data_IF_107439664599
#
_entry.id   IF_107439664599
#
_cell.length_a   1.000
_cell.length_b   1.000
_cell.length_c   1.000
_cell.angle_alpha   90.00
_cell.angle_beta   90.00
_cell.angle_gamma   90.00
#
_symmetry.space_group_name_H-M   'P 1'
#
loop_
_entity.id
_entity.type
_entity.pdbx_description
1 polymer ?
#
# COMPACT_ATOMS: atom_id res chain seq x y z
N UNK A 1 -56.42 67.49 -40.57
CA UNK A 1 -55.61 68.28 -40.12
C UNK A 1 -54.23 67.23 -39.69
N UNK A 2 -53.05 67.50 -39.82
CA UNK A 2 -52.10 66.33 -39.94
C UNK A 2 -51.55 65.58 -39.18
N UNK A 3 -51.77 64.20 -39.61
CA UNK A 3 -51.23 63.19 -38.38
C UNK A 3 -49.56 63.21 -39.24
N UNK A 4 -48.67 63.44 -38.06
CA UNK A 4 -47.49 62.60 -37.97
C UNK A 4 -47.10 61.48 -38.07
N UNK A 5 -47.20 60.66 -38.47
CA UNK A 5 -46.35 59.30 -38.10
C UNK A 5 -44.37 59.26 -37.76
N UNK A 6 -44.22 58.56 -36.60
CA UNK A 6 -43.10 58.67 -36.54
C UNK A 6 -42.46 56.98 -36.50
N UNK A 7 -41.27 56.72 -37.03
CA UNK A 7 -41.11 55.25 -37.37
C UNK A 7 -40.42 55.18 -36.31
N UNK A 8 -40.72 53.29 -35.46
CA UNK A 8 -40.26 53.37 -34.78
C UNK A 8 -38.59 52.20 -34.95
N UNK A 9 -37.95 52.69 -33.79
CA UNK A 9 -36.81 52.50 -33.87
C UNK A 9 -36.73 51.25 -32.95
N UNK A 10 -36.71 49.98 -33.93
CA UNK A 10 -36.43 48.37 -33.56
C UNK A 10 -34.65 48.62 -33.33
N UNK A 11 -34.60 48.70 -31.69
CA UNK A 11 -33.49 48.45 -30.83
C UNK A 11 -33.29 46.78 -31.28
N UNK A 12 -32.32 46.73 -31.77
CA UNK A 12 -31.82 45.47 -32.18
C UNK A 12 -31.05 45.01 -30.69
N UNK A 13 -31.24 44.49 -29.69
CA UNK A 13 -30.67 44.03 -28.87
C UNK A 13 -30.35 42.65 -29.08
N UNK A 14 -29.22 42.72 -29.13
CA UNK A 14 -28.16 41.93 -29.73
C UNK A 14 -28.04 41.28 -28.15
N UNK A 15 -28.48 39.76 -27.92
CA UNK A 15 -28.37 39.06 -27.36
C UNK A 15 -26.54 38.19 -27.13
N UNK A 16 -25.95 38.79 -26.65
CA UNK A 16 -24.43 38.24 -26.33
C UNK A 16 -25.02 36.86 -25.57
N UNK A 17 -25.06 35.70 -26.28
CA UNK A 17 -25.42 34.40 -25.23
C UNK A 17 -23.58 34.51 -25.35
N UNK A 18 -23.25 34.84 -24.49
CA UNK A 18 -21.57 33.99 -23.59
C UNK A 18 -22.07 32.59 -23.44
N UNK A 19 -21.76 31.91 -24.00
CA UNK A 19 -21.19 30.89 -23.94
C UNK A 19 -20.22 30.64 -22.86
N UNK A 20 -20.75 30.88 -21.51
CA UNK A 20 -20.35 30.49 -20.73
C UNK A 20 -19.50 29.16 -20.65
N UNK A 21 -18.78 29.22 -21.75
CA UNK A 21 -17.78 27.34 -21.51
C UNK A 21 -17.39 26.80 -19.84
N UNK A 22 -17.93 26.54 -19.11
CA UNK A 22 -17.69 25.84 -17.76
C UNK A 22 -16.38 25.09 -18.59
N UNK A 23 -14.83 25.87 -18.25
CA UNK A 23 -14.38 25.24 -18.02
C UNK A 23 -14.07 24.21 -16.88
N UNK A 24 -14.71 23.10 -16.82
CA UNK A 24 -14.91 22.36 -15.91
C UNK A 24 -13.02 22.32 -15.81
N UNK A 25 -12.08 23.16 -14.59
CA UNK A 25 -10.88 23.46 -14.10
C UNK A 25 -10.95 21.75 -13.82
N UNK A 26 -10.32 20.87 -14.50
CA UNK A 26 -9.98 19.83 -13.82
C UNK A 26 -8.80 20.36 -12.94
N UNK A 27 -9.49 19.49 -11.76
CA UNK A 27 -8.61 20.13 -10.46
C UNK A 27 -7.61 18.98 -11.01
N UNK A 28 -6.36 20.44 -11.15
CA UNK A 28 -5.29 19.75 -11.14
C UNK A 28 -4.89 19.04 -10.18
N UNK A 29 -4.64 17.68 -10.34
CA UNK A 29 -4.20 17.02 -8.54
C UNK A 29 -3.25 17.59 -8.04
N UNK A 30 -3.83 18.54 -6.98
CA UNK A 30 -3.06 19.25 -6.18
C UNK A 30 -1.50 18.28 -5.27
N UNK A 31 -1.58 17.39 -5.40
CA UNK A 31 -0.61 16.66 -5.14
C UNK A 31 0.97 16.26 -5.69
N UNK A 32 0.80 16.35 -6.85
CA UNK A 32 1.59 15.69 -7.73
C UNK A 32 2.01 17.39 -8.22
N UNK A 33 1.44 18.57 -7.99
CA UNK A 33 1.62 19.40 -8.41
C UNK A 33 2.77 20.49 -7.13
N UNK A 34 2.25 19.94 -5.91
CA UNK A 34 2.85 20.56 -4.66
C UNK A 34 4.41 19.59 -4.36
N UNK A 35 4.33 18.17 -4.76
CA UNK A 35 5.41 17.07 -5.66
C UNK A 35 6.73 17.80 -5.80
N UNK A 36 6.54 18.62 -7.21
CA UNK A 36 7.20 18.90 -8.19
C UNK A 36 7.37 20.39 -7.48
N UNK A 37 6.76 21.22 -7.63
CA UNK A 37 6.89 22.73 -6.68
C UNK A 37 8.08 22.59 -5.31
N UNK A 38 8.03 21.78 -4.80
CA UNK A 38 8.75 21.02 -3.20
C UNK A 38 9.75 20.63 -3.97
N UNK A 39 9.62 19.87 -5.05
CA UNK A 39 11.25 19.18 -5.32
C UNK A 39 11.25 17.79 -4.14
N UNK A 40 10.44 17.76 -3.00
CA UNK A 40 10.01 16.42 -2.86
C UNK A 40 8.97 15.69 -2.46
N UNK A 41 9.07 14.51 -2.15
CA UNK A 41 7.82 13.86 -2.27
C UNK A 41 7.88 12.56 -0.35
N UNK A 42 6.83 13.08 -0.20
CA UNK A 42 6.79 12.08 1.64
C UNK A 42 6.29 11.43 1.44
N UNK A 43 6.76 9.98 1.72
CA UNK A 43 6.38 8.83 1.24
C UNK A 43 6.56 7.88 2.91
N UNK A 44 4.92 7.80 3.26
CA UNK A 44 5.10 6.52 4.44
C UNK A 44 5.34 5.29 4.18
N UNK A 45 6.29 4.98 5.12
CA UNK A 45 6.42 3.66 4.75
C UNK A 45 6.98 2.79 5.98
N UNK A 46 6.42 1.38 6.23
CA UNK A 46 6.74 0.87 7.52
C UNK A 46 7.74 0.00 7.68
N UNK A 47 8.07 0.40 8.79
CA UNK A 47 9.33 -0.33 9.43
C UNK A 47 9.04 -0.98 10.68
N UNK A 48 8.28 -2.12 10.52
CA UNK A 48 8.27 -3.02 11.85
C UNK A 48 9.13 -4.46 11.35
N UNK A 49 10.26 -3.87 11.19
CA UNK A 49 11.62 -5.20 11.17
C UNK A 49 11.92 -5.99 10.13
N UNK A 50 12.44 -6.53 9.83
CA UNK A 50 12.76 -7.61 8.65
C UNK A 50 13.05 -7.11 7.29
N UNK A 51 13.25 -7.65 6.26
CA UNK A 51 13.41 -7.26 5.17
C UNK A 51 12.30 -6.49 4.32
N UNK A 52 11.36 -6.13 4.70
CA UNK A 52 10.24 -5.54 4.33
C UNK A 52 10.41 -3.78 4.71
N UNK A 53 11.27 -3.36 5.40
CA UNK A 53 11.39 -2.33 6.27
C UNK A 53 11.61 -2.67 7.32
N UNK A 54 12.88 -1.99 8.33
CA UNK A 54 13.71 -1.99 9.49
C UNK A 54 14.42 -0.62 9.53
N UNK A 55 15.06 0.09 10.84
CA UNK A 55 15.50 0.93 11.13
C UNK A 55 17.11 0.31 10.79
N UNK A 56 18.06 0.61 10.16
CA UNK A 56 19.67 0.50 10.22
C UNK A 56 19.85 0.74 11.95
N UNK A 57 20.33 -0.15 12.21
CA UNK A 57 20.92 0.10 13.78
C UNK A 57 21.90 1.24 13.89
N UNK A 58 23.01 1.49 12.82
CA UNK A 58 24.36 2.39 12.77
C UNK A 58 24.12 3.45 12.30
N UNK A 59 22.95 3.03 10.89
CA UNK A 59 22.51 4.51 10.05
C UNK A 59 21.46 5.37 10.85
N UNK A 60 20.58 4.60 11.55
CA UNK A 60 19.88 5.23 11.78
C UNK A 60 18.78 5.34 10.86
N UNK A 61 18.76 5.25 9.81
CA UNK A 61 18.14 4.75 8.45
C UNK A 61 17.13 4.10 8.08
N UNK A 62 15.52 4.34 7.75
CA UNK A 62 14.67 3.76 6.94
C UNK A 62 15.68 2.61 5.76
N UNK A 63 15.27 1.16 5.65
CA UNK A 63 16.00 0.18 4.75
C UNK A 63 15.01 -0.99 4.75
N UNK A 64 15.01 -1.61 3.61
CA UNK A 64 14.29 -2.66 3.02
C UNK A 64 13.69 -2.13 1.73
N UNK A 65 12.92 -3.30 1.52
CA UNK A 65 11.79 -2.99 0.48
C UNK A 65 10.92 -2.10 0.65
N UNK A 66 10.15 -2.03 1.37
CA UNK A 66 9.71 -0.41 1.64
C UNK A 66 10.47 0.74 1.15
N UNK A 67 11.52 0.94 1.55
CA UNK A 67 12.17 2.25 1.92
C UNK A 67 13.30 2.32 0.50
N UNK A 68 13.64 0.93 -0.37
CA UNK A 68 14.16 1.18 -1.33
C UNK A 68 13.15 1.55 -2.29
N UNK A 69 11.87 1.08 -2.38
CA UNK A 69 10.55 1.24 -3.30
C UNK A 69 10.07 2.53 -3.04
N UNK A 70 10.35 3.27 -2.27
CA UNK A 70 9.85 4.48 -2.08
C UNK A 70 10.88 5.84 -2.85
N UNK A 71 12.39 5.19 -2.86
CA UNK A 71 13.39 6.23 -3.28
C UNK A 71 13.14 5.92 -4.82
N UNK A 72 13.24 4.82 -5.03
CA UNK A 72 13.29 4.84 -6.42
C UNK A 72 11.95 5.28 -6.97
N UNK A 73 10.94 5.21 -6.62
CA UNK A 73 9.49 6.07 -7.09
C UNK A 73 9.76 7.61 -6.82
N UNK A 74 10.41 7.95 -5.74
CA UNK A 74 10.84 9.09 -5.72
C UNK A 74 12.03 10.00 -6.91
N UNK A 75 12.96 9.35 -7.28
CA UNK A 75 13.41 9.09 -8.35
C UNK A 75 13.27 8.91 -9.51
N UNK A 76 12.21 8.05 -9.70
CA UNK A 76 10.90 8.17 -11.20
C UNK A 76 10.71 9.21 -11.50
N UNK A 77 9.86 10.04 -10.23
CA UNK A 77 8.68 11.15 -10.22
C UNK A 77 10.03 12.58 -10.35
N UNK A 78 10.89 12.42 -10.50
CA UNK A 78 12.15 13.04 -10.57
C UNK A 78 12.63 14.52 -9.40
N UNK A 79 12.63 13.86 -7.89
CA UNK A 79 12.09 14.69 -7.13
C UNK A 79 13.01 13.68 -5.51
N UNK A 80 13.58 14.43 -4.70
CA UNK A 80 14.16 13.55 -3.73
C UNK A 80 12.34 13.10 -2.70
N UNK A 81 13.38 11.91 -1.85
CA UNK A 81 12.01 11.05 -0.90
C UNK A 81 12.28 11.64 0.25
N UNK A 82 11.34 11.60 0.89
CA UNK A 82 11.62 11.76 2.32
C UNK A 82 10.79 11.09 2.87
N UNK A 83 11.06 10.06 3.81
CA UNK A 83 10.61 8.28 4.40
C UNK A 83 9.86 9.01 5.84
N UNK A 84 8.62 8.83 5.83
CA UNK A 84 7.95 8.87 6.96
C UNK A 84 8.15 7.50 7.57
N UNK A 85 8.28 7.03 8.57
CA UNK A 85 7.51 5.67 9.59
C UNK A 85 6.55 5.64 9.60
N UNK A 86 5.43 5.18 9.15
CA UNK A 86 3.96 4.27 9.44
C UNK A 86 3.83 3.24 10.64
N UNK A 87 2.69 3.25 10.90
CA UNK A 87 2.22 1.94 11.78
C UNK A 87 1.08 1.42 10.62
N UNK A 88 0.81 0.07 11.33
CA UNK A 88 -0.32 -0.42 10.33
C UNK A 88 -1.51 0.23 10.80
N UNK A 89 -1.77 0.58 12.05
CA UNK A 89 -3.20 1.12 12.51
C UNK A 89 -3.10 2.58 11.73
N UNK A 90 -2.11 3.32 12.18
CA UNK A 90 -2.30 4.90 11.20
C UNK A 90 -1.99 5.16 9.85
N UNK A 91 -1.03 4.06 9.09
CA UNK A 91 -0.63 4.66 8.11
C UNK A 91 -1.77 5.06 7.04
N UNK A 92 -3.01 4.75 6.92
CA UNK A 92 -3.97 5.43 6.26
C UNK A 92 -4.28 6.52 6.49
N UNK A 93 -4.56 6.95 8.28
CA UNK A 93 -4.36 7.84 8.44
C UNK A 93 -3.23 9.33 8.23
N UNK A 94 -2.66 8.91 8.53
CA UNK A 94 -1.01 9.45 7.40
C UNK A 94 -1.17 10.35 6.79
N UNK A 95 -1.64 9.29 5.81
CA UNK A 95 -2.11 9.80 3.77
C UNK A 95 -3.29 10.60 4.07
N UNK A 96 -4.27 10.39 4.45
CA UNK A 96 -5.94 11.30 5.06
C UNK A 96 -5.58 12.59 5.10
N UNK A 97 -4.42 12.75 6.11
CA UNK A 97 -4.23 13.96 6.90
C UNK A 97 -3.53 14.92 6.21
N UNK A 98 -2.90 13.97 4.79
CA UNK A 98 -1.69 14.89 3.91
C UNK A 98 -0.31 14.89 4.88
N UNK A 99 0.10 13.89 6.31
CA UNK A 99 1.25 14.06 6.80
C UNK A 99 2.15 13.27 5.93
N UNK A 100 1.78 12.66 4.94
CA UNK A 100 2.16 11.71 3.62
C UNK A 100 1.17 12.03 2.32
N UNK A 101 2.56 11.82 1.29
CA UNK A 101 1.58 12.34 0.05
C UNK A 101 1.81 11.01 -0.28
N UNK A 102 2.11 10.02 -0.27
CA UNK A 102 1.74 8.54 -1.14
C UNK A 102 2.05 7.62 0.51
N UNK A 103 1.75 6.12 0.34
CA UNK A 103 2.50 5.26 0.99
C UNK A 103 2.65 4.15 0.20
N UNK A 104 3.78 3.28 0.53
CA UNK A 104 4.60 2.30 0.67
C UNK A 104 4.89 1.24 1.02
N UNK A 105 3.57 0.87 2.01
CA UNK A 105 3.80 0.33 3.72
C UNK A 105 3.14 -1.14 3.37
N UNK A 106 3.65 -1.98 2.33
CA UNK A 106 2.74 -3.26 2.40
C UNK A 106 1.33 -3.22 2.89
N UNK A 107 0.62 -2.65 2.30
CA UNK A 107 -0.39 -2.55 2.34
C UNK A 107 -1.58 -3.17 1.18
N UNK A 108 -1.69 -3.74 1.16
CA UNK A 108 -2.92 -5.19 0.28
C UNK A 108 -3.94 -3.88 -0.48
N UNK A 109 -4.28 -4.41 -1.65
CA UNK A 109 -5.48 -3.73 -2.13
C UNK A 109 -6.63 -4.57 -1.43
N UNK A 110 -7.45 -3.95 -1.37
CA UNK A 110 -9.23 -4.31 -0.88
C UNK A 110 -10.22 -3.40 -0.82
N UNK A 111 -11.42 -3.75 -1.36
CA UNK A 111 -12.66 -3.00 -1.41
C UNK A 111 -12.18 -2.07 -0.75
N UNK A 112 -12.37 -1.89 0.54
CA UNK A 112 -12.70 -1.20 1.81
C UNK A 112 -11.79 -0.18 2.09
N UNK A 113 -11.00 -0.37 1.77
CA UNK A 113 -9.49 1.08 1.34
C UNK A 113 -9.84 1.36 -0.49
N UNK A 114 -10.13 0.77 -1.03
CA UNK A 114 -10.17 1.41 -2.35
C UNK A 114 -11.51 2.14 -2.30
N UNK A 115 -12.37 1.71 -1.54
CA UNK A 115 -13.49 3.04 -1.55
C UNK A 115 -12.95 4.46 -0.89
N UNK A 116 -12.18 4.43 0.07
CA UNK A 116 -11.60 5.53 0.62
C UNK A 116 -10.38 6.36 0.20
N UNK A 117 -9.26 5.63 -0.45
CA UNK A 117 -8.33 5.69 -1.15
C UNK A 117 -8.10 5.86 -2.40
N UNK A 118 -7.49 6.41 -3.40
CA UNK A 118 -6.77 6.76 -4.23
C UNK A 118 -5.66 5.59 -4.55
N UNK A 119 -5.25 5.00 -5.58
CA UNK A 119 -3.90 3.42 -5.39
C UNK A 119 -3.82 3.74 -7.10
N UNK A 120 -2.51 3.63 -7.09
CA UNK A 120 -2.12 3.22 -8.39
C UNK A 120 -2.42 1.38 -9.10
N UNK A 121 -2.81 1.71 -10.27
CA UNK A 121 -3.43 0.13 -10.62
C UNK A 121 -2.21 -1.05 -10.57
N UNK A 122 -0.98 -0.54 -10.98
CA UNK A 122 0.06 -1.67 -11.53
C UNK A 122 1.05 -2.15 -9.84
N UNK A 123 0.21 -3.02 -9.61
CA UNK A 123 0.71 -3.70 -8.17
C UNK A 123 2.07 -3.97 -8.47
N UNK A 124 3.06 -3.67 -7.05
CA UNK A 124 4.22 -4.51 -7.15
C UNK A 124 4.75 -5.49 -6.11
N UNK A 125 3.88 -5.97 -5.60
CA UNK A 125 4.21 -7.25 -4.97
C UNK A 125 2.74 -8.23 -4.63
N UNK A 126 3.06 -9.26 -3.98
CA UNK A 126 1.82 -9.77 -3.80
C UNK A 126 2.00 -10.43 -2.71
N UNK A 127 1.21 -10.57 -1.34
CA UNK A 127 1.31 -11.11 -0.08
C UNK A 127 0.10 -11.29 0.64
N UNK A 128 -0.20 -12.55 0.99
CA UNK A 128 -0.89 -13.14 1.67
C UNK A 128 -0.65 -13.46 3.63
N UNK A 129 -1.46 -13.49 4.26
CA UNK A 129 -0.76 -14.15 5.85
C UNK A 129 -0.60 -14.89 5.78
N UNK A 130 0.77 -15.54 6.61
CA UNK A 130 0.86 -16.72 6.97
C UNK A 130 1.08 -16.63 8.28
N UNK A 131 0.51 -17.89 9.10
CA UNK A 131 0.30 -18.26 10.83
C UNK A 131 1.90 -18.88 11.44
N UNK A 132 2.20 -17.80 12.01
CA UNK A 132 3.22 -18.40 12.90
C UNK A 132 2.72 -19.08 14.36
N UNK A 133 3.30 -20.48 14.57
CA UNK A 133 2.73 -21.31 15.80
C UNK A 133 3.65 -21.95 16.14
N UNK A 134 3.31 -22.63 17.30
CA UNK A 134 4.36 -23.17 18.17
C UNK A 134 4.42 -24.81 17.61
N UNK A 135 5.35 -25.24 17.43
CA UNK A 135 5.70 -27.24 16.53
C UNK A 135 4.37 -27.75 17.53
N UNK A 136 4.30 -27.82 18.71
CA UNK A 136 3.57 -28.43 19.94
C UNK A 136 2.07 -27.88 19.61
N UNK A 137 1.62 -27.13 18.83
CA UNK A 137 0.18 -26.81 19.21
C UNK A 137 -1.13 -27.38 18.72
N UNK A 138 -0.76 -28.47 17.47
CA UNK A 138 -1.40 -28.72 16.90
C UNK A 138 -2.18 -28.25 15.81
N UNK A 139 -2.07 -27.18 15.22
CA UNK A 139 -2.85 -26.26 14.46
C UNK A 139 -2.35 -26.66 13.15
N UNK A 140 -2.77 -27.09 12.27
CA UNK A 140 -2.50 -27.35 10.99
C UNK A 140 -3.19 -27.03 9.11
N UNK A 141 -4.31 -26.61 9.98
CA UNK A 141 -4.97 -25.73 8.97
C UNK A 141 -5.55 -24.53 9.45
N UNK A 142 -5.97 -23.77 9.21
CA UNK A 142 -7.15 -22.49 9.35
C UNK A 142 -7.99 -22.68 9.98
N UNK A 143 -8.69 -23.50 10.03
CA UNK A 143 -9.91 -23.82 10.86
C UNK A 143 -9.52 -24.47 11.95
N UNK A 144 -8.44 -25.36 12.36
CA UNK A 144 -7.97 -25.34 13.62
C UNK A 144 -7.75 -23.80 14.58
N UNK A 145 -7.88 -22.34 14.10
CA UNK A 145 -7.86 -21.59 14.68
C UNK A 145 -9.30 -21.22 15.64
N UNK A 146 -10.24 -21.90 15.02
CA UNK A 146 -11.87 -21.56 15.71
C UNK A 146 -12.24 -21.43 16.75
N UNK A 147 -12.87 -20.42 17.55
CA UNK A 147 -12.25 -20.43 19.24
C UNK A 147 -10.77 -20.17 20.07
N UNK A 148 -10.10 -20.08 19.52
CA UNK A 148 -8.73 -19.72 19.53
C UNK A 148 -8.15 -18.46 19.32
N UNK A 149 -7.15 -17.78 20.01
CA UNK A 149 -6.76 -16.39 20.55
C UNK A 149 -5.58 -16.41 19.35
N UNK A 150 -5.93 -15.79 18.71
CA UNK A 150 -4.98 -15.19 17.37
C UNK A 150 -4.52 -13.69 17.30
N UNK A 151 -3.19 -13.56 17.64
CA UNK A 151 -2.57 -12.46 17.36
C UNK A 151 -2.15 -11.65 16.26
N UNK A 152 -2.49 -10.49 15.40
CA UNK A 152 -2.50 -9.19 14.74
C UNK A 152 -2.01 -8.17 14.54
N UNK A 153 -1.55 -7.50 13.76
CA UNK A 153 -1.05 -6.00 13.78
C UNK A 153 -2.49 -5.32 13.77
N UNK A 154 -3.02 -4.72 14.68
CA UNK A 154 -3.92 -3.85 14.57
C UNK A 154 -4.49 -3.12 13.20
N UNK A 155 -5.53 -2.61 12.21
CA UNK A 155 -5.49 -2.56 11.07
C UNK A 155 -4.80 -3.20 10.02
N UNK A 156 -4.61 -4.51 10.43
CA UNK A 156 -4.59 -5.91 9.55
C UNK A 156 -5.74 -6.02 8.60
N UNK A 157 -5.61 -6.44 7.44
CA UNK A 157 -6.83 -6.82 6.76
C UNK A 157 -6.96 -8.43 7.05
N UNK A 158 -6.08 -9.02 7.30
CA UNK A 158 -5.73 -10.65 7.99
C UNK A 158 -7.16 -10.63 9.16
N UNK A 159 -7.65 -9.72 10.29
CA UNK A 159 -8.62 -9.90 11.12
C UNK A 159 -9.86 -10.20 10.56
N UNK A 160 -10.25 -9.74 9.92
CA UNK A 160 -11.77 -10.34 9.40
C UNK A 160 -12.20 -11.17 9.25
N UNK A 161 -10.74 -12.02 7.87
CA UNK A 161 -11.46 -12.97 7.61
C UNK A 161 -10.93 -14.10 8.70
N UNK A 162 -10.28 -13.87 9.55
CA UNK A 162 -9.65 -14.78 10.83
C UNK A 162 -10.81 -14.65 11.51
N UNK A 163 -11.61 -13.59 11.80
CA UNK A 163 -12.99 -13.87 12.37
C UNK A 163 -14.01 -14.00 11.78
N UNK A 164 -14.14 -13.83 10.58
CA UNK A 164 -15.49 -14.60 10.08
C UNK A 164 -15.88 -15.61 9.56
N UNK A 165 -14.42 -15.69 8.67
CA UNK A 165 -13.75 -17.30 8.09
C UNK A 165 -14.20 -18.64 8.81
N UNK A 166 -12.76 -18.15 10.00
CA UNK A 166 -12.52 -19.38 10.48
C UNK A 166 -12.87 -19.28 12.10
N UNK A 167 -13.48 -18.38 12.35
CA UNK A 167 -13.71 -18.14 14.08
C UNK A 167 -12.95 -17.96 14.87
N UNK A 168 -12.17 -17.35 14.50
CA UNK A 168 -10.73 -16.61 15.28
C UNK A 168 -10.67 -15.66 15.99
N UNK A 169 -10.23 -15.78 17.50
CA UNK A 169 -10.35 -14.68 18.93
C UNK A 169 -9.20 -13.77 18.29
N UNK A 170 -9.69 -12.55 17.63
CA UNK A 170 -8.50 -11.98 17.31
C UNK A 170 -7.91 -11.21 18.44
N UNK A 171 -6.86 -10.88 18.82
CA UNK A 171 -6.45 -10.04 19.53
C UNK A 171 -5.23 -9.02 18.57
N UNK A 172 -5.75 -7.80 18.76
CA UNK A 172 -5.10 -6.80 17.67
C UNK A 172 -3.48 -5.99 18.90
N UNK A 173 -2.59 -6.22 18.05
CA UNK A 173 -1.39 -5.23 18.88
C UNK A 173 -1.26 -4.29 17.93
N UNK A 174 -0.10 -3.49 18.45
CA UNK A 174 0.26 -2.46 17.74
C UNK A 174 1.32 -2.21 17.03
N UNK A 175 2.17 -3.39 17.02
CA UNK A 175 2.98 -3.73 15.65
C UNK A 175 2.86 -5.30 15.17
N UNK A 176 3.44 -5.69 14.61
CA UNK A 176 3.85 -6.96 14.25
C UNK A 176 4.95 -7.60 14.98
N UNK A 177 5.36 -7.02 15.74
CA UNK A 177 7.18 -7.22 17.07
C UNK A 177 6.26 -7.40 17.90
N UNK A 178 5.10 -6.84 18.51
CA UNK A 178 3.97 -6.82 19.89
C UNK A 178 3.34 -7.99 19.43
N UNK A 179 3.13 -8.25 18.67
CA UNK A 179 2.12 -9.32 18.14
C UNK A 179 2.94 -10.54 18.73
N UNK A 180 3.77 -10.55 17.69
CA UNK A 180 4.96 -12.07 17.64
C UNK A 180 5.71 -12.11 19.46
N UNK A 181 5.87 -10.96 20.21
CA UNK A 181 5.71 -11.30 21.25
C UNK A 181 4.78 -11.75 21.97
N UNK A 182 3.78 -10.91 21.64
CA UNK A 182 2.47 -11.64 22.48
C UNK A 182 2.40 -13.44 22.21
N UNK A 183 2.93 -14.17 21.11
CA UNK A 183 2.43 -14.97 20.60
C UNK A 183 3.80 -16.12 21.56
N UNK A 184 5.27 -15.10 21.65
CA UNK A 184 5.89 -16.19 22.55
C UNK A 184 5.39 -16.38 24.22
N UNK A 185 4.70 -14.98 24.28
CA UNK A 185 4.76 -14.92 25.96
C UNK A 185 3.27 -15.49 26.15
N UNK A 186 2.52 -16.67 25.18
CA UNK A 186 1.60 -17.62 25.08
C UNK A 186 0.28 -16.79 25.08
N UNK A 187 0.17 -15.59 25.12
CA UNK A 187 -1.41 -14.91 24.85
C UNK A 187 -2.09 -15.82 23.61
N UNK A 188 -1.43 -16.17 22.50
CA UNK A 188 -2.32 -16.95 21.44
C UNK A 188 -1.80 -17.99 21.25
N UNK A 189 -2.18 -18.55 20.47
CA UNK A 189 -1.38 -20.15 19.67
C UNK A 189 -1.23 -20.01 18.38
N UNK A 190 -1.44 -18.52 17.59
CA UNK A 190 -0.91 -18.39 16.56
C UNK A 190 -0.86 -16.36 16.28
N UNK A 191 0.35 -16.02 15.55
CA UNK A 191 0.69 -14.96 14.81
C UNK A 191 0.26 -14.55 13.63
N UNK A 192 -0.73 -13.99 13.28
CA UNK A 192 -0.72 -14.14 11.66
C UNK A 192 -0.17 -12.50 10.85
N UNK A 193 0.42 -12.48 10.28
CA UNK A 193 1.21 -11.58 9.47
C UNK A 193 1.36 -12.19 8.11
N UNK A 194 2.12 -11.11 7.14
CA UNK A 194 2.35 -11.11 5.82
C UNK A 194 3.30 -12.09 5.86
N UNK A 195 3.24 -13.21 5.04
CA UNK A 195 4.37 -14.38 4.49
C UNK A 195 5.50 -14.50 4.62
N UNK A 196 5.93 -12.66 3.89
CA UNK A 196 6.96 -12.49 3.76
C UNK A 196 7.77 -11.98 5.22
N UNK A 197 6.74 -11.66 5.76
CA UNK A 197 7.68 -11.42 7.52
C UNK A 197 7.78 -12.64 7.95
N UNK A 198 6.83 -13.54 8.26
CA UNK A 198 7.10 -14.66 8.85
C UNK A 198 8.06 -16.10 8.56
N UNK A 199 7.80 -16.02 7.13
CA UNK A 199 9.06 -17.18 6.72
C UNK A 199 10.39 -16.91 7.11
N UNK A 200 10.78 -16.07 6.63
CA UNK A 200 11.77 -15.19 6.76
C UNK A 200 12.55 -15.64 8.19
N UNK A 201 11.57 -14.69 9.22
CA UNK A 201 11.96 -15.06 10.62
C UNK A 201 11.68 -16.49 11.42
N UNK A 202 11.44 -16.98 10.86
CA UNK A 202 11.10 -18.25 11.13
C UNK A 202 12.13 -19.37 10.43
N UNK A 203 12.86 -18.64 9.65
CA UNK A 203 14.05 -19.93 9.14
C UNK A 203 15.45 -19.38 9.51
N UNK A 204 15.62 -17.73 9.85
CA UNK A 204 16.53 -17.40 10.33
C UNK A 204 16.92 -16.85 11.68
N UNK A 205 16.46 -16.78 12.37
CA UNK A 205 16.39 -16.47 13.83
C UNK A 205 16.13 -17.67 14.46
N UNK A 206 17.28 -17.95 15.18
CA UNK A 206 17.24 -19.05 16.54
C UNK A 206 16.08 -18.99 17.37
N UNK A 207 16.21 -18.10 18.00
CA UNK A 207 14.86 -17.47 18.84
C UNK A 207 13.48 -17.80 18.50
N UNK A 208 13.17 -18.42 17.02
CA UNK A 208 11.82 -18.77 16.54
C UNK A 208 12.23 -20.53 16.46
N UNK A 209 13.38 -21.27 16.64
CA UNK A 209 13.07 -22.33 16.78
C UNK A 209 12.08 -23.07 17.16
N UNK A 210 11.29 -23.39 18.00
CA UNK A 210 10.43 -23.40 18.51
C UNK A 210 9.03 -23.44 17.92
N UNK A 211 9.29 -22.39 16.72
CA UNK A 211 7.73 -22.19 15.82
C UNK A 211 7.78 -22.66 14.87
N UNK A 212 6.95 -22.82 13.97
CA UNK A 212 6.60 -23.17 12.25
C UNK A 212 5.44 -21.99 11.76
N UNK A 213 5.28 -22.31 10.25
CA UNK A 213 4.46 -21.84 9.32
C UNK A 213 3.60 -23.48 9.27
N UNK A 214 2.58 -24.25 9.56
CA UNK A 214 2.55 -25.16 9.30
C UNK A 214 1.17 -25.09 7.94
N UNK A 215 0.53 -23.97 7.75
CA UNK A 215 -0.32 -23.73 7.30
C UNK A 215 0.39 -23.52 5.56
N UNK A 216 0.27 -24.48 4.58
CA UNK A 216 0.57 -24.43 3.53
C UNK A 216 0.11 -23.12 2.60
N UNK A 217 -1.29 -23.03 2.87
CA UNK A 217 -2.08 -21.71 2.20
C UNK A 217 -2.04 -20.47 3.08
N UNK A 218 -1.76 -19.37 1.91
CA UNK A 218 -2.30 -17.35 2.50
C UNK A 218 -3.40 -17.42 3.25
N UNK A 219 -4.21 -16.64 4.14
CA UNK A 219 -4.78 -15.89 4.12
C UNK A 219 -5.09 -14.36 3.46
N UNK A 220 -6.12 -14.50 3.09
CA UNK A 220 -5.88 -13.44 2.00
C UNK A 220 -4.57 -12.68 1.14
N UNK A 221 -4.19 -13.60 -0.04
CA UNK A 221 -3.31 -12.95 -0.57
C UNK A 221 -3.74 -11.96 -1.18
N UNK A 222 -3.24 -10.97 -1.48
CA UNK A 222 -4.09 -10.09 -2.28
C UNK A 222 -2.32 -9.39 -3.14
N UNK A 223 -2.66 -8.23 -3.83
CA UNK A 223 -1.71 -7.24 -4.66
C UNK A 223 -1.28 -6.18 -3.33
N UNK A 224 -0.48 -5.56 -3.69
CA UNK A 224 0.48 -4.74 -2.55
C UNK A 224 0.14 -3.60 -4.12
N UNK A 225 0.06 -2.17 -3.62
CA UNK A 225 0.09 -0.86 -4.19
C UNK A 225 -0.01 0.24 -4.09
N UNK A 226 0.91 0.67 -4.69
CA UNK A 226 1.22 2.04 -3.88
C UNK A 226 -0.03 3.32 -3.34
N UNK A 227 -0.55 3.57 -2.46
CA UNK A 227 -1.30 4.49 -2.35
C UNK A 227 -1.58 6.11 -2.17
N UNK A 228 -3.07 6.38 -2.94
CA UNK A 228 -2.92 7.92 -2.79
C UNK A 228 -4.03 8.10 -1.97
N UNK A 229 -4.33 9.97 -1.87
CA UNK A 229 -5.49 9.81 -1.44
C UNK A 229 -6.43 9.68 -2.82
N UNK A 230 -7.78 9.64 -2.49
CA UNK A 230 -8.72 9.52 -3.17
C UNK A 230 -8.45 10.98 -4.24
N UNK A 231 -9.11 10.58 -5.89
CA UNK A 231 -9.54 11.64 -6.69
C UNK A 231 -8.13 12.77 -7.38
N UNK A 232 -7.15 11.62 -6.54
CA UNK A 232 -5.72 12.27 -7.20
C UNK A 232 -5.44 11.57 -8.86
N UNK A 233 -6.01 11.79 -9.82
CA UNK A 233 -5.50 11.02 -11.04
C UNK A 233 -4.29 11.25 -11.64
N UNK A 234 -3.88 12.48 -11.24
CA UNK A 234 -2.46 12.92 -11.94
C UNK A 234 -1.39 12.36 -11.33
N UNK A 235 -1.57 12.56 -9.96
CA UNK A 235 -0.64 11.60 -9.02
C UNK A 235 -0.30 9.69 -9.37
N UNK A 236 -1.85 9.21 -9.46
CA UNK A 236 -2.11 8.01 -9.68
C UNK A 236 -1.27 8.00 -11.13
N UNK A 237 -1.84 8.45 -11.76
CA UNK A 237 -1.16 8.04 -13.22
C UNK A 237 0.67 8.11 -13.58
N UNK A 238 0.95 9.36 -12.55
CA UNK A 238 2.33 9.68 -12.51
C UNK A 238 3.11 8.30 -12.14
N UNK A 239 2.58 8.29 -10.62
CA UNK A 239 3.37 6.85 -9.73
C UNK A 239 2.68 5.74 -10.48
N UNK A 240 1.71 5.24 -11.34
CA UNK A 240 1.89 3.96 -12.06
C UNK A 240 2.60 3.40 -13.47
N UNK A 241 2.99 4.56 -13.99
CA UNK A 241 3.86 4.78 -14.92
C UNK A 241 5.67 4.58 -14.18
N UNK A 242 5.76 5.18 -13.04
CA UNK A 242 6.97 4.52 -12.51
C UNK A 242 6.94 2.92 -12.06
N UNK A 243 5.71 2.16 -11.41
CA UNK A 243 5.75 1.14 -11.16
C UNK A 243 5.71 0.32 -12.62
N UNK A 244 5.05 0.98 -13.33
CA UNK A 244 4.94 0.11 -14.91
C UNK A 244 6.74 -0.05 -15.90
N UNK A 245 7.57 0.98 -15.27
CA UNK A 245 8.77 1.16 -15.98
C UNK A 245 9.69 0.35 -14.44
N UNK A 246 9.49 0.04 -13.23
CA UNK A 246 10.44 -1.01 -12.40
C UNK A 246 9.59 -2.31 -13.22
N UNK A 247 9.02 -3.18 -13.40
CA UNK A 247 8.46 -4.05 -14.26
C UNK A 247 9.31 -3.99 -15.34
N UNK A 248 9.48 -3.32 -16.26
CA UNK A 248 9.41 -3.40 -17.34
C UNK A 248 11.38 -3.70 -17.48
N UNK A 249 12.07 -2.68 -16.75
CA UNK A 249 13.02 -3.03 -16.51
C UNK A 249 13.83 -4.44 -15.69
N UNK A 250 12.86 -4.89 -15.10
CA UNK A 250 12.99 -5.51 -13.99
C UNK A 250 13.76 -5.19 -12.87
N UNK A 251 13.49 -4.33 -12.36
CA UNK A 251 13.97 -3.83 -11.28
C UNK A 251 13.14 -4.40 -9.68
N UNK A 252 12.39 -4.45 -9.63
CA UNK A 252 12.06 -5.07 -9.05
C UNK A 252 12.35 -6.51 -8.50
N UNK A 253 12.62 -7.39 -9.95
CA UNK A 253 13.16 -8.71 -9.71
C UNK A 253 14.30 -8.83 -9.12
N UNK A 254 15.17 -7.98 -9.38
CA UNK A 254 16.29 -7.50 -8.97
C UNK A 254 16.66 -7.00 -7.57
N UNK A 255 15.36 -6.14 -6.73
CA UNK A 255 15.55 -5.63 -5.66
C UNK A 255 15.32 -6.50 -4.74
N UNK A 256 14.44 -8.00 -5.06
CA UNK A 256 13.84 -8.44 -4.39
C UNK A 256 14.75 -9.86 -4.46
N UNK A 257 15.67 -9.85 -5.40
CA UNK A 257 16.72 -11.16 -4.97
C UNK A 257 17.96 -10.07 -4.65
N UNK A 258 18.24 -9.51 -4.18
CA UNK A 258 19.44 -8.31 -3.79
C UNK A 258 19.11 -8.29 -2.34
N UNK A 259 17.70 -8.02 -1.71
CA UNK A 259 16.97 -8.13 -0.62
C UNK A 259 16.65 -9.86 0.10
N UNK A 260 17.21 -10.90 -0.56
CA UNK A 260 16.85 -12.21 -0.53
C UNK A 260 15.20 -12.34 0.03
N UNK A 261 14.49 -11.99 -0.82
CA UNK A 261 13.03 -12.12 -0.32
C UNK A 261 12.85 -13.78 -1.06
N UNK A 262 12.11 -14.51 0.02
CA UNK A 262 11.94 -15.67 -0.88
C UNK A 262 10.83 -16.12 0.12
N UNK A 263 9.69 -16.87 -0.56
CA UNK A 263 9.90 -17.54 -2.47
C UNK A 263 9.46 -15.91 -3.03
N UNK A 264 10.48 -16.39 -4.10
CA UNK A 264 10.86 -15.31 -5.13
C UNK A 264 8.81 -15.11 -6.12
N UNK A 265 8.85 -13.91 -6.29
CA UNK A 265 7.34 -14.23 -6.43
C UNK A 265 7.21 -14.12 -7.73
N UNK A 266 5.96 -14.81 -8.68
CA UNK A 266 5.68 -14.79 -9.57
C UNK A 266 5.07 -13.58 -10.83
N UNK A 267 4.18 -13.15 -9.34
CA UNK A 267 3.78 -11.92 -10.25
C UNK A 267 4.99 -10.85 -10.63
N UNK A 268 5.93 -10.91 -10.29
CA UNK A 268 7.02 -9.55 -10.93
C UNK A 268 7.60 -10.15 -11.95
N UNK A 269 7.76 -11.51 -11.93
CA UNK A 269 7.99 -11.90 -13.78
C UNK A 269 6.96 -11.80 -14.41
N UNK A 270 5.79 -12.72 -14.36
CA UNK A 270 4.55 -12.39 -15.07
C UNK A 270 4.48 -10.71 -15.57
N UNK A 271 4.55 -9.59 -14.52
CA UNK A 271 4.37 -8.47 -14.91
C UNK A 271 5.67 -7.47 -16.07
N UNK A 272 6.94 -8.38 -15.41
CA UNK A 272 7.93 -8.00 -15.96
C UNK A 272 8.00 -8.68 -17.89
N UNK A 273 7.35 -9.54 -17.87
CA UNK A 273 7.28 -10.24 -19.35
C UNK A 273 6.41 -9.19 -20.07
N UNK A 274 5.27 -8.93 -19.28
CA UNK A 274 4.00 -8.24 -19.73
C UNK A 274 4.48 -6.73 -20.29
N UNK A 275 5.10 -5.96 -19.32
CA UNK A 275 5.88 -4.97 -19.66
C UNK A 275 6.85 -4.53 -20.69
N UNK A 276 7.99 -5.16 -20.79
CA UNK A 276 9.28 -5.89 -21.41
C UNK A 276 8.38 -5.74 -23.38
N UNK A 277 7.26 -6.54 -23.47
CA UNK A 277 7.14 -6.24 -24.72
C UNK A 277 6.19 -5.21 -24.96
N UNK A 278 5.52 -4.58 -25.05
CA UNK A 278 5.39 -3.41 -24.67
C UNK A 278 5.89 -2.13 -25.20
N UNK A 279 7.04 -1.94 -25.57
CA UNK A 279 7.89 -1.23 -25.81
C UNK A 279 8.04 -0.86 -27.33
#
# INVERSE_FOLDING_TARGET
MKTRNTPGLFLRTAVALALAAGATAAHADATLDKIKERGTVTIGVLANGGVFGSIDPKTQELVGWNPDLARELAKGLGVKAELVQVQTATRTQFLISGKVDLLIASMELNPERAEILGYAPTPFFRVGGAAATRRDSGITKWEDLRGKPVCVSQGSSFARPLQADYGAVVKGYKSSSDSLLALRGGQCVAAVHDSTLIHPLLRSNPEWAAYHAPIGSEVLPANSVVWTRKGEADTIAAVDKVIQGWHRTGWLIATEKRLDIEPAQPLLQELHDKYKQGS
#
